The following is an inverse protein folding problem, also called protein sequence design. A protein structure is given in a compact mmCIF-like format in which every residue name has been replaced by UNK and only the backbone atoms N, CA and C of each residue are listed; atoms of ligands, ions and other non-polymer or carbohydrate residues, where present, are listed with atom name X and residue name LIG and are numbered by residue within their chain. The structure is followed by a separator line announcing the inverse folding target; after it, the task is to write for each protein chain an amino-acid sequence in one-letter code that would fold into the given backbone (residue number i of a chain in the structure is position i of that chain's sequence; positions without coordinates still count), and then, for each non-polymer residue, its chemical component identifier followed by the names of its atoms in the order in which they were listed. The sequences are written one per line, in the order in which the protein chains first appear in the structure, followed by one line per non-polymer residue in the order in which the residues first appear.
data_IF_175101935585
#
_entry.id   IF_175101935585
#
_cell.length_a   1.000
_cell.length_b   1.000
_cell.length_c   1.000
_cell.angle_alpha   90.00
_cell.angle_beta   90.00
_cell.angle_gamma   90.00
#
_symmetry.space_group_name_H-M   'P 1'
#
loop_
_entity.id
_entity.type
_entity.pdbx_description
1 polymer ?
#
# COMPACT_ATOMS: atom_id res chain seq x y z
N UNK A 1 -23.72 10.72 -54.58
CA UNK A 1 -22.51 10.80 -53.48
C UNK A 1 -21.46 10.47 -53.60
N UNK A 2 -20.77 11.96 -53.94
CA UNK A 2 -19.59 12.19 -54.31
C UNK A 2 -18.58 11.14 -53.19
N UNK A 3 -17.09 10.78 -53.97
CA UNK A 3 -16.22 10.05 -53.72
C UNK A 3 -15.65 10.70 -52.62
N UNK A 4 -15.36 11.96 -52.11
CA UNK A 4 -14.82 12.83 -50.94
C UNK A 4 -15.92 12.40 -50.13
N UNK A 5 -17.43 12.67 -50.14
CA UNK A 5 -18.37 12.21 -49.03
C UNK A 5 -18.01 11.06 -48.17
N UNK A 6 -17.48 9.97 -49.25
CA UNK A 6 -17.69 8.87 -48.83
C UNK A 6 -16.12 8.61 -47.95
N UNK A 7 -15.47 9.14 -48.91
CA UNK A 7 -13.58 9.28 -48.01
C UNK A 7 -13.90 9.82 -46.35
N UNK A 8 -14.94 11.38 -46.22
CA UNK A 8 -14.94 11.73 -45.19
C UNK A 8 -15.74 10.81 -44.31
N UNK A 9 -16.97 9.98 -44.88
CA UNK A 9 -17.76 9.70 -43.85
C UNK A 9 -17.08 8.19 -43.51
N UNK A 10 -16.35 7.58 -43.86
CA UNK A 10 -14.82 6.80 -43.74
C UNK A 10 -14.05 7.26 -42.67
N UNK A 11 -13.10 8.64 -42.84
CA UNK A 11 -12.52 8.92 -42.06
C UNK A 11 -13.13 9.40 -40.70
N UNK A 12 -14.54 9.82 -40.37
CA UNK A 12 -14.76 10.08 -39.07
C UNK A 12 -15.32 8.82 -38.55
N UNK A 13 -15.51 7.75 -39.34
CA UNK A 13 -16.25 6.31 -38.65
C UNK A 13 -14.93 5.62 -38.03
N UNK A 14 -13.64 5.71 -38.76
CA UNK A 14 -12.40 5.24 -38.10
C UNK A 14 -11.76 6.09 -36.61
N UNK A 15 -12.44 7.44 -37.19
CA UNK A 15 -11.99 8.50 -35.82
C UNK A 15 -12.68 8.01 -35.01
N UNK A 16 -13.96 8.24 -34.82
CA UNK A 16 -14.75 7.63 -34.04
C UNK A 16 -14.64 6.14 -32.93
N UNK A 17 -14.11 5.29 -33.55
CA UNK A 17 -13.39 3.57 -33.23
C UNK A 17 -11.97 3.71 -31.85
N UNK A 18 -11.63 5.10 -32.65
CA UNK A 18 -10.51 5.03 -31.19
C UNK A 18 -10.25 5.45 -29.73
N UNK A 19 -11.40 6.06 -29.38
CA UNK A 19 -11.40 6.38 -27.70
C UNK A 19 -12.61 6.03 -26.88
N UNK A 20 -13.22 4.90 -26.93
CA UNK A 20 -13.61 4.08 -25.77
C UNK A 20 -12.83 2.64 -25.43
N UNK A 21 -11.26 2.62 -25.21
CA UNK A 21 -11.39 2.09 -23.49
C UNK A 21 -12.16 2.33 -22.55
N UNK A 22 -13.50 1.32 -22.87
CA UNK A 22 -14.02 1.47 -21.45
C UNK A 22 -13.05 0.91 -20.20
N UNK A 23 -13.30 2.09 -18.91
CA UNK A 23 -12.18 1.37 -17.96
C UNK A 23 -13.51 0.66 -17.02
N UNK A 24 -12.61 -0.54 -16.89
CA UNK A 24 -12.14 -1.57 -16.16
C UNK A 24 -13.37 -1.34 -15.03
N UNK A 25 -14.22 -2.18 -14.55
CA UNK A 25 -14.41 -1.97 -12.61
C UNK A 25 -13.46 -2.04 -12.37
N UNK A 26 -12.21 -2.81 -12.00
CA UNK A 26 -11.18 -2.51 -11.22
C UNK A 26 -10.48 -1.06 -10.95
N UNK A 27 -10.72 -0.34 -12.71
CA UNK A 27 -10.20 1.02 -12.13
C UNK A 27 -10.49 2.05 -11.19
N UNK A 28 -11.86 1.46 -11.11
CA UNK A 28 -12.41 2.25 -9.82
C UNK A 28 -12.12 1.74 -8.38
N UNK A 29 -11.41 0.77 -8.62
CA UNK A 29 -10.95 -0.05 -6.76
C UNK A 29 -9.75 0.85 -6.38
N UNK A 30 -9.98 1.82 -5.28
CA UNK A 30 -9.14 2.39 -4.40
C UNK A 30 -8.78 1.79 -3.13
N UNK A 31 -7.18 0.90 -2.99
CA UNK A 31 -7.14 0.70 -2.04
C UNK A 31 -6.70 1.08 -0.61
N UNK A 32 -6.85 2.81 -0.59
CA UNK A 32 -6.12 3.21 0.19
C UNK A 32 -7.54 3.57 1.12
N UNK A 33 -8.63 3.60 0.56
CA UNK A 33 -10.19 3.56 1.11
C UNK A 33 -9.89 3.02 2.62
N UNK A 34 -10.27 3.48 3.56
CA UNK A 34 -10.31 2.81 5.20
C UNK A 34 -9.31 2.86 5.38
N UNK A 35 -8.20 3.34 5.49
CA UNK A 35 -6.81 3.05 5.81
C UNK A 35 -6.39 4.00 6.55
N UNK A 36 -7.11 5.02 7.09
CA UNK A 36 -7.01 5.82 8.00
C UNK A 36 -8.29 5.76 9.50
N UNK A 37 -7.89 6.23 10.62
CA UNK A 37 -8.34 6.36 12.15
C UNK A 37 -8.69 4.82 12.08
N UNK A 38 -10.34 4.62 12.37
CA UNK A 38 -10.91 3.42 12.64
C UNK A 38 -11.08 2.79 11.83
N UNK A 39 -10.60 3.07 10.10
CA UNK A 39 -11.15 2.22 9.12
C UNK A 39 -10.81 0.77 8.83
N UNK A 40 -9.40 0.64 9.56
CA UNK A 40 -8.96 -0.64 9.59
C UNK A 40 -9.14 -1.65 8.34
N UNK A 41 -8.24 -0.71 7.54
CA UNK A 41 -7.85 -1.74 5.94
C UNK A 41 -7.14 -1.38 5.85
N UNK A 42 -5.75 -1.99 5.00
CA UNK A 42 -4.58 -2.32 4.49
C UNK A 42 -4.41 -1.62 3.11
N UNK A 43 -3.80 -0.92 2.55
CA UNK A 43 -3.62 -0.90 1.22
C UNK A 43 -2.72 -1.84 0.28
N UNK A 44 -1.96 -3.01 1.04
CA UNK A 44 -1.21 -3.70 0.22
C UNK A 44 -1.90 -4.97 -0.45
N UNK A 45 -1.19 -5.52 -0.81
CA UNK A 45 -1.84 -6.92 -2.25
C UNK A 45 -2.44 -8.04 -1.37
N UNK A 46 -3.33 -8.82 -1.78
CA UNK A 46 -3.52 -9.98 -1.63
C UNK A 46 -4.44 -10.49 -2.87
N UNK A 47 -4.41 -11.76 -2.95
CA UNK A 47 -5.05 -12.56 -3.88
C UNK A 47 -6.32 -13.27 -3.11
N UNK A 48 -7.43 -13.62 -3.95
CA UNK A 48 -8.84 -13.92 -3.08
C UNK A 48 -8.53 -15.24 -2.30
N UNK A 49 -8.85 -15.24 -1.30
CA UNK A 49 -8.02 -16.95 -0.69
C UNK A 49 -6.58 -17.09 -0.33
N UNK A 50 -6.26 -16.12 -0.46
CA UNK A 50 -4.44 -16.50 -0.40
C UNK A 50 -3.86 -16.19 1.15
N UNK A 51 -3.40 -16.90 1.08
CA UNK A 51 -2.32 -16.58 2.87
C UNK A 51 -1.68 -15.41 3.19
N UNK A 52 -1.28 -15.15 2.30
CA UNK A 52 -0.30 -13.24 1.92
C UNK A 52 -1.29 -12.33 2.12
N UNK A 53 -1.18 -11.11 2.82
CA UNK A 53 -1.45 -10.05 2.94
C UNK A 53 -0.34 -9.13 3.20
N UNK A 54 0.55 -8.97 1.89
CA UNK A 54 1.76 -8.19 2.16
C UNK A 54 1.34 -6.37 2.26
N UNK A 55 1.91 -6.00 2.82
CA UNK A 55 1.72 -4.26 2.97
C UNK A 55 2.62 -3.86 4.14
N UNK A 56 2.27 -2.29 3.71
CA UNK A 56 3.28 -1.71 4.49
C UNK A 56 2.73 -1.78 5.69
N UNK A 57 3.60 -1.54 6.93
CA UNK A 57 3.44 -1.04 8.28
C UNK A 57 4.12 0.57 8.50
N UNK A 58 3.21 0.79 9.03
CA UNK A 58 3.23 2.55 10.03
C UNK A 58 3.32 2.57 11.04
N UNK A 59 3.27 1.41 11.86
CA UNK A 59 2.70 1.71 13.51
C UNK A 59 3.84 2.27 14.08
N UNK A 60 3.24 3.49 14.64
CA UNK A 60 3.82 4.72 15.50
C UNK A 60 3.79 4.23 17.21
N UNK A 61 2.63 3.74 17.60
CA UNK A 61 2.21 3.64 18.77
C UNK A 61 2.74 2.23 19.44
N UNK A 62 3.30 1.93 20.96
CA UNK A 62 3.49 0.69 21.14
C UNK A 62 2.17 0.28 21.89
N UNK A 63 2.01 -1.04 21.17
CA UNK A 63 1.05 -1.93 21.97
C UNK A 63 1.13 -1.73 23.36
N UNK A 64 2.05 -2.31 24.41
CA UNK A 64 1.99 -2.19 25.48
C UNK A 64 3.12 -1.38 26.01
N UNK A 65 3.01 -0.47 27.26
CA UNK A 65 3.79 0.23 27.78
C UNK A 65 3.30 -0.38 29.47
N UNK A 66 4.42 -0.70 29.85
CA UNK A 66 4.42 -0.78 31.08
C UNK A 66 3.79 -1.76 31.82
N UNK A 67 3.82 -2.91 30.70
CA UNK A 67 2.68 -4.33 30.59
C UNK A 67 1.37 -3.51 30.89
N UNK A 68 0.92 -2.11 30.28
CA UNK A 68 -0.46 -1.96 30.44
C UNK A 68 -0.86 -2.15 28.02
N UNK A 69 -1.90 -2.48 28.29
CA UNK A 69 -2.31 -2.36 26.48
C UNK A 69 -2.67 -0.59 26.12
N UNK A 70 -2.12 -0.29 24.99
CA UNK A 70 -2.32 0.81 25.05
C UNK A 70 -3.49 1.27 23.99
N UNK A 71 -4.74 1.59 24.18
CA UNK A 71 -5.95 1.57 23.42
C UNK A 71 -6.20 1.85 22.48
N UNK A 72 -5.34 3.12 22.29
CA UNK A 72 -4.73 3.91 20.48
C UNK A 72 -4.06 3.24 19.63
N UNK A 73 -3.79 1.61 20.01
CA UNK A 73 -2.97 1.12 19.41
C UNK A 73 -3.89 0.22 18.69
N UNK A 74 -4.43 0.36 18.93
CA UNK A 74 -6.52 -0.29 18.10
C UNK A 74 -6.28 0.18 16.63
N UNK A 75 -6.04 1.52 16.54
CA UNK A 75 -5.99 2.31 15.44
C UNK A 75 -5.13 1.44 14.00
N UNK A 76 -3.83 0.93 14.89
CA UNK A 76 -3.06 -0.12 13.88
C UNK A 76 -3.46 -1.73 13.58
N UNK A 77 -4.48 -1.74 13.87
CA UNK A 77 -5.16 -3.90 14.29
C UNK A 77 -5.05 -4.38 12.39
N UNK A 78 -4.86 -3.12 11.51
CA UNK A 78 -4.56 -3.18 9.76
C UNK A 78 -2.96 -3.16 9.45
N UNK A 79 -2.11 -2.75 10.83
CA UNK A 79 -0.86 -2.28 10.21
C UNK A 79 -0.86 -0.86 9.52
N UNK A 80 -1.64 -0.28 8.72
CA UNK A 80 -1.17 1.29 8.22
C UNK A 80 -2.73 1.93 8.24
N UNK A 81 -2.03 3.02 8.79
CA UNK A 81 -2.30 4.59 8.65
C UNK A 81 -2.10 5.51 7.73
N UNK A 82 -2.66 5.97 7.26
CA UNK A 82 -2.51 7.26 6.08
C UNK A 82 -2.23 8.16 6.50
N UNK A 83 -2.02 8.87 7.48
CA UNK A 83 -1.75 9.92 8.29
C UNK A 83 -0.19 9.88 8.51
N UNK A 84 0.24 8.56 8.64
CA UNK A 84 1.63 8.37 9.07
C UNK A 84 2.71 9.06 8.08
N UNK A 85 4.03 8.94 8.30
CA UNK A 85 4.87 9.79 7.00
C UNK A 85 6.07 8.66 7.42
N UNK A 86 6.05 7.82 8.12
CA UNK A 86 7.05 6.60 8.20
C UNK A 86 6.76 5.12 8.09
N UNK A 87 7.24 4.51 7.61
CA UNK A 87 7.10 3.12 7.27
C UNK A 87 8.30 2.29 8.40
N UNK A 88 7.49 0.78 8.90
CA UNK A 88 8.46 0.46 9.49
C UNK A 88 9.18 -1.18 8.68
N UNK A 89 8.11 -1.38 8.23
CA UNK A 89 8.61 -2.72 7.27
C UNK A 89 7.48 -2.58 6.23
N UNK A 90 7.47 -3.92 5.67
CA UNK A 90 6.05 -4.75 4.91
C UNK A 90 6.52 -6.54 5.59
N UNK A 91 4.58 -6.25 6.04
CA UNK A 91 4.45 -8.03 6.66
C UNK A 91 3.61 -8.58 5.82
N UNK A 92 3.51 -9.31 6.12
CA UNK A 92 3.06 -10.36 5.10
C UNK A 92 1.80 -11.05 5.66
N UNK A 93 1.32 -10.59 6.50
CA UNK A 93 0.05 -10.82 7.38
C UNK A 93 -0.84 -9.97 7.88
N UNK A 94 -2.20 -9.67 7.07
CA UNK A 94 -2.55 -8.31 7.63
C UNK A 94 -4.28 -8.76 7.93
N UNK A 95 -5.21 -8.41 8.36
CA UNK A 95 -6.65 -8.55 8.47
C UNK A 95 -7.28 -6.67 8.31
N UNK A 96 -8.09 -6.88 7.48
CA UNK A 96 -8.99 -5.93 7.29
C UNK A 96 -10.45 -5.98 8.76
N UNK A 97 -10.50 -4.85 8.97
CA UNK A 97 -11.81 -4.83 9.97
C UNK A 97 -10.58 -5.05 11.51
N UNK A 98 -12.10 -5.29 12.35
CA UNK A 98 -11.49 -5.04 13.93
C UNK A 98 -10.99 -6.56 14.20
N UNK A 99 -10.09 -6.86 14.40
CA UNK A 99 -9.22 -7.28 15.58
C UNK A 99 -7.79 -7.00 16.64
N UNK A 100 -7.49 -7.75 16.94
CA UNK A 100 -6.06 -7.03 17.66
C UNK A 100 -4.78 -6.88 16.19
N UNK A 101 -3.76 -6.25 17.00
CA UNK A 101 -2.38 -5.77 16.69
C UNK A 101 -1.68 -7.16 16.60
N UNK A 102 -1.80 -7.85 16.17
CA UNK A 102 -1.15 -9.36 16.67
C UNK A 102 -0.96 -10.43 15.46
N UNK A 103 -1.19 -9.45 14.67
CA UNK A 103 -0.86 -9.82 12.76
C UNK A 103 0.85 -8.99 12.48
N UNK A 104 0.96 -8.79 11.51
CA UNK A 104 2.20 -8.13 11.04
C UNK A 104 3.70 -9.19 10.80
N UNK A 105 3.21 -10.22 11.04
CA UNK A 105 4.24 -11.72 10.62
C UNK A 105 5.29 -11.45 9.89
N UNK A 106 6.33 -11.67 9.52
CA UNK A 106 7.16 -12.11 8.73
C UNK A 106 7.73 -10.52 8.11
N UNK A 107 7.90 -9.52 9.19
CA UNK A 107 8.46 -8.09 8.31
C UNK A 107 9.46 -8.06 7.99
N UNK A 108 9.55 -7.43 6.60
CA UNK A 108 10.58 -7.11 6.02
C UNK A 108 10.73 -5.62 5.90
N UNK A 109 11.93 -4.95 6.13
CA UNK A 109 12.73 -3.44 5.59
C UNK A 109 13.45 -3.62 4.97
N UNK A 110 13.49 -3.07 3.67
CA UNK A 110 14.57 -2.88 3.04
C UNK A 110 15.63 -1.83 3.26
N UNK A 111 16.95 -2.25 3.61
CA UNK A 111 17.66 -0.85 4.05
C UNK A 111 19.45 -0.81 3.29
N UNK A 112 19.82 0.12 3.17
CA UNK A 112 21.07 0.77 3.09
C UNK A 112 22.25 1.02 3.84
N UNK A 113 23.56 0.77 4.09
CA UNK A 113 24.55 1.15 5.34
C UNK A 113 24.07 0.31 6.95
N UNK A 114 24.52 0.76 7.79
CA UNK A 114 24.41 0.13 9.10
C UNK A 114 23.20 -0.71 9.33
N UNK A 115 23.55 -1.69 9.94
CA UNK A 115 22.13 -2.73 10.13
C UNK A 115 21.85 -2.01 11.29
N UNK A 116 20.44 -1.47 11.32
CA UNK A 116 19.84 -1.18 12.82
C UNK A 116 18.94 -2.25 13.16
N UNK A 117 18.45 -2.60 14.32
CA UNK A 117 18.25 -3.50 15.24
C UNK A 117 16.74 -3.37 15.31
N UNK A 118 16.50 -2.24 16.05
CA UNK A 118 14.96 -1.30 16.19
C UNK A 118 14.95 -0.19 15.01
N UNK A 119 13.35 -0.29 15.51
CA UNK A 119 12.47 0.74 14.51
C UNK A 119 12.66 2.21 14.53
N UNK A 120 13.33 2.75 16.04
CA UNK A 120 12.99 3.72 15.82
C UNK A 120 11.43 4.55 16.53
N UNK A 121 11.63 5.96 16.70
CA UNK A 121 10.65 6.59 16.77
C UNK A 121 10.06 7.33 15.42
N UNK A 122 8.85 7.48 15.06
CA UNK A 122 8.29 7.83 14.18
C UNK A 122 8.70 9.42 13.67
N UNK A 123 9.14 10.26 15.17
CA UNK A 123 9.67 11.75 14.92
C UNK A 123 11.20 12.17 14.75
N UNK A 124 11.91 10.57 15.54
CA UNK A 124 13.42 10.25 14.89
C UNK A 124 13.31 8.90 14.07
N UNK A 125 13.15 8.73 13.01
CA UNK A 125 13.21 8.15 12.15
C UNK A 125 15.03 7.24 12.26
N UNK A 126 15.94 8.70 12.11
CA UNK A 126 17.16 8.40 12.48
C UNK A 126 17.80 7.24 13.20
N UNK A 127 16.77 7.38 14.22
CA UNK A 127 17.39 6.39 15.20
C UNK A 127 17.19 4.52 15.21
N UNK A 128 16.29 4.39 13.71
CA UNK A 128 16.01 3.00 13.96
C UNK A 128 16.11 2.58 12.43
N UNK A 129 15.86 1.41 12.24
CA UNK A 129 15.54 0.86 10.57
C UNK A 129 14.25 1.74 9.98
N UNK A 130 13.31 2.28 10.57
CA UNK A 130 11.98 2.90 9.43
C UNK A 130 12.49 4.12 8.75
N UNK A 131 11.60 4.10 7.76
CA UNK A 131 11.79 5.24 6.88
C UNK A 131 10.98 6.13 6.65
N UNK A 132 11.20 7.40 6.26
CA UNK A 132 10.05 8.24 5.74
C UNK A 132 9.96 8.38 4.32
N UNK A 133 8.27 8.43 4.11
CA UNK A 133 7.64 8.25 2.82
C UNK A 133 7.27 9.41 2.51
N UNK A 134 6.43 9.53 1.20
CA UNK A 134 5.94 10.58 0.82
C UNK A 134 4.61 9.91 0.57
N UNK A 135 3.51 9.99 0.66
CA UNK A 135 2.12 9.65 -0.44
C UNK A 135 1.81 10.04 -2.02
N UNK A 136 2.80 11.22 -2.09
CA UNK A 136 3.10 11.59 -3.90
C UNK A 136 4.03 10.07 -4.31
N UNK A 137 5.00 9.60 -3.99
CA UNK A 137 5.64 8.51 -4.29
C UNK A 137 5.10 7.21 -4.32
N UNK A 138 3.68 6.74 -3.24
CA UNK A 138 2.86 5.59 -3.09
C UNK A 138 1.84 5.92 -4.20
N UNK A 139 1.58 4.16 -4.79
CA UNK A 139 0.96 3.70 -5.45
C UNK A 139 0.09 2.69 -4.80
N UNK A 140 -0.90 2.42 -4.71
CA UNK A 140 -2.22 1.35 -4.01
C UNK A 140 -2.82 0.97 -5.52
N UNK A 141 -2.45 -0.06 -5.91
CA UNK A 141 -3.93 -0.75 -7.08
C UNK A 141 -4.63 -2.14 -6.59
N UNK A 142 -5.49 -2.38 -7.16
CA UNK A 142 -5.34 -4.03 -6.81
C UNK A 142 -4.36 -4.65 -7.32
N UNK A 143 -3.78 -5.67 -6.62
CA UNK A 143 -3.01 -6.64 -6.47
C UNK A 143 -0.94 -6.12 -6.71
N UNK A 144 -1.10 -4.60 -6.87
CA UNK A 144 0.51 -4.24 -6.63
C UNK A 144 -0.36 -2.82 -5.83
N UNK A 145 1.56 -2.72 -5.20
CA UNK A 145 1.95 -1.26 -4.12
C UNK A 145 3.23 -1.02 -4.51
N UNK A 146 3.43 -0.25 -4.35
CA UNK A 146 4.94 0.61 -4.25
C UNK A 146 4.82 2.19 -3.95
N UNK A 147 6.14 2.19 -3.09
CA UNK A 147 6.43 3.41 -2.50
C UNK A 147 7.78 3.50 -2.49
N UNK A 148 8.40 5.19 -2.77
CA UNK A 148 9.94 5.02 -2.24
C UNK A 148 10.18 5.26 -0.70
N UNK A 149 11.14 4.60 -0.07
CA UNK A 149 11.71 4.89 1.42
C UNK A 149 12.67 6.07 1.23
N UNK A 150 12.00 7.23 1.86
CA UNK A 150 13.24 8.77 1.81
C UNK A 150 14.57 8.39 2.14
N UNK A 151 14.56 7.85 3.36
CA UNK A 151 15.98 7.68 4.12
C UNK A 151 17.00 6.70 3.75
N UNK A 152 15.97 5.45 2.67
CA UNK A 152 17.12 4.73 1.73
C UNK A 152 17.62 5.08 0.40
N UNK A 153 16.69 5.43 -0.54
CA UNK A 153 16.44 5.91 -1.74
C UNK A 153 15.79 4.92 -2.67
N UNK A 154 15.47 3.85 -1.64
CA UNK A 154 14.91 2.55 -2.37
C UNK A 154 13.36 2.53 -2.59
N UNK A 155 13.27 2.07 -3.75
CA UNK A 155 11.42 1.55 -4.09
C UNK A 155 11.26 0.34 -4.22
N UNK A 156 10.27 0.71 -3.10
CA UNK A 156 10.05 -0.65 -2.66
C UNK A 156 8.37 -1.04 -3.61
N UNK A 157 8.43 -2.02 -4.09
CA UNK A 157 7.27 -2.30 -5.02
C UNK A 157 6.69 -3.77 -4.18
N UNK A 158 5.61 -4.39 -4.50
CA UNK A 158 4.62 -5.32 -3.52
C UNK A 158 3.61 -5.63 -4.82
N UNK A 159 3.86 -7.28 -4.66
CA UNK A 159 2.55 -8.24 -5.35
C UNK A 159 2.71 -9.27 -4.40
N UNK A 160 1.41 -10.32 -4.72
CA UNK A 160 1.64 -11.63 -3.92
C UNK A 160 1.04 -12.54 -4.98
N UNK A 161 1.36 -13.92 -4.69
CA UNK A 161 0.33 -14.89 -4.79
C UNK A 161 -0.33 -15.35 -4.01
N UNK A 162 -1.09 -16.56 -3.98
CA UNK A 162 -1.66 -17.22 -3.20
C UNK A 162 -1.04 -17.40 -1.70
N UNK A 163 0.14 -17.63 -2.10
CA UNK A 163 1.10 -18.25 -0.73
C UNK A 163 2.27 -17.41 -0.89
N UNK A 164 3.12 -16.54 -1.76
CA UNK A 164 4.04 -15.74 -1.63
C UNK A 164 3.93 -14.63 -1.78
N UNK A 165 4.53 -13.69 -1.09
CA UNK A 165 4.91 -12.07 -1.24
C UNK A 165 6.05 -12.14 -2.07
N UNK A 166 5.98 -10.82 -2.65
CA UNK A 166 6.96 -10.97 -3.87
C UNK A 166 7.45 -9.09 -3.47
#
# INVERSE_FOLDING_TARGET
MNNLRKKVLMMTMAAATLSAIAQQPVDYVNPIIGTNGMGHTFPGVCTPFGWVQLSPDTDTIPHNVNGAYQKNAYEYCAGYQYRDKTIVGFSHTHLSGTGHSDLGDILLMPAVGDVKLNPGRADYPEEGYRSRFNHATEKAVPGYYEVMLDDYGIKAQLTATQRTGI
#
